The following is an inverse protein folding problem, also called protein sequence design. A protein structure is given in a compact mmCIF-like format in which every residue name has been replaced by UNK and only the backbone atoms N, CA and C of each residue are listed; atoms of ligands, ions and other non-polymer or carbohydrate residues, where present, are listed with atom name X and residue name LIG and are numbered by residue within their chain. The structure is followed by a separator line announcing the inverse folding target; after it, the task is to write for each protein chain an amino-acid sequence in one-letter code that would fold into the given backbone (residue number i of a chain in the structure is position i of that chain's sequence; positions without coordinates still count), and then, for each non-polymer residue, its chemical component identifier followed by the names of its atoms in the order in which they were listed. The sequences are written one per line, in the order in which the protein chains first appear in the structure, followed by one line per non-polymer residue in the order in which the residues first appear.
data_IF_623589050099
#
_entry.id   IF_623589050099
#
_cell.length_a   1.000
_cell.length_b   1.000
_cell.length_c   1.000
_cell.angle_alpha   90.00
_cell.angle_beta   90.00
_cell.angle_gamma   90.00
#
_symmetry.space_group_name_H-M   'P 1'
#
loop_
_entity.id
_entity.type
_entity.pdbx_description
1 polymer ?
#
# COMPACT_ATOMS: atom_id res chain seq x y z
N UNK A 1 -11.33 11.83 -9.64
CA UNK A 1 -10.59 12.13 -9.44
C UNK A 1 -9.47 12.20 -7.73
N UNK A 2 -10.19 11.72 -7.12
CA UNK A 2 -10.10 10.59 -6.26
C UNK A 2 -9.94 9.40 -7.00
N UNK A 3 -8.74 8.79 -7.24
CA UNK A 3 -7.57 8.55 -5.73
C UNK A 3 -6.13 7.46 -6.66
N UNK A 4 -5.01 8.84 -7.58
CA UNK A 4 -3.99 8.75 -7.70
C UNK A 4 -2.94 7.93 -6.96
N UNK A 5 -3.01 8.43 -5.69
CA UNK A 5 -2.28 7.31 -4.69
C UNK A 5 -2.93 5.79 -4.55
N UNK A 6 -4.38 5.94 -4.25
CA UNK A 6 -4.93 4.57 -4.08
C UNK A 6 -4.57 3.46 -4.96
N UNK A 7 -5.12 4.33 -6.34
CA UNK A 7 -4.09 3.61 -7.62
C UNK A 7 -3.58 2.95 -7.94
N UNK A 8 -2.48 4.15 -7.48
CA UNK A 8 -0.54 3.50 -7.17
C UNK A 8 -0.45 2.06 -5.94
N UNK A 9 -1.22 2.72 -5.04
CA UNK A 9 -0.80 1.76 -3.63
C UNK A 9 -1.26 0.06 -4.36
N UNK A 10 -2.90 -0.43 -5.32
CA UNK A 10 -3.10 -0.92 -5.50
C UNK A 10 -2.17 -1.85 -6.59
N UNK A 11 -1.63 -1.12 -7.40
CA UNK A 11 -0.38 -1.28 -8.55
C UNK A 11 0.70 -1.88 -7.55
N UNK A 12 1.47 -1.06 -6.65
CA UNK A 12 2.07 -1.67 -6.13
C UNK A 12 2.01 -3.35 -5.31
N UNK A 13 0.91 -3.04 -4.45
CA UNK A 13 0.80 -4.49 -3.74
C UNK A 13 0.35 -5.51 -4.87
N UNK A 14 0.18 -5.20 -6.30
CA UNK A 14 -0.13 -6.42 -6.99
C UNK A 14 1.26 -6.56 -8.00
N UNK A 15 2.12 -5.58 -7.68
CA UNK A 15 3.51 -5.78 -8.98
C UNK A 15 4.53 -6.21 -7.77
N UNK A 16 4.56 -6.19 -6.36
CA UNK A 16 5.66 -6.23 -5.78
C UNK A 16 5.18 -6.94 -4.17
N UNK A 17 5.53 -8.10 -3.67
CA UNK A 17 5.49 -8.30 -2.23
C UNK A 17 5.55 -6.98 -1.08
N UNK A 18 4.65 -6.59 -0.07
CA UNK A 18 4.26 -5.36 0.23
C UNK A 18 4.69 -5.80 1.69
N UNK A 19 4.95 -6.39 2.94
CA UNK A 19 4.58 -6.60 4.00
C UNK A 19 4.30 -5.57 4.86
N UNK A 20 4.89 -4.58 5.29
CA UNK A 20 4.26 -3.54 6.24
C UNK A 20 4.19 -2.26 5.16
N UNK A 21 3.53 -1.12 6.17
CA UNK A 21 2.92 0.21 5.66
C UNK A 21 4.68 0.97 5.74
N UNK A 22 5.29 0.46 5.97
CA UNK A 22 6.70 1.94 5.25
C UNK A 22 6.82 1.33 4.13
N UNK A 23 7.46 0.09 3.64
CA UNK A 23 7.29 -0.81 2.58
C UNK A 23 6.70 0.19 1.33
N UNK A 24 5.53 0.15 1.69
CA UNK A 24 4.59 0.89 1.01
C UNK A 24 4.72 2.45 0.89
N UNK A 25 4.88 3.24 1.88
CA UNK A 25 5.13 4.36 1.44
C UNK A 25 6.90 4.49 1.16
N UNK A 26 7.28 3.96 1.29
CA UNK A 26 8.91 4.04 0.32
C UNK A 26 8.44 4.10 -1.01
N UNK A 27 7.83 3.19 -1.38
CA UNK A 27 7.30 2.60 -2.63
C UNK A 27 6.44 3.71 -3.26
N UNK A 28 5.66 4.38 -3.04
CA UNK A 28 5.01 5.39 -2.99
C UNK A 28 5.77 6.63 -3.39
N UNK A 29 6.57 6.98 -2.48
CA UNK A 29 7.71 7.81 -2.20
C UNK A 29 8.63 8.03 -3.71
N UNK A 30 9.17 6.59 -4.16
CA UNK A 30 10.16 6.56 -5.23
C UNK A 30 9.36 6.59 -6.27
N UNK A 31 7.89 7.04 -6.54
CA UNK A 31 7.30 7.57 -7.64
C UNK A 31 6.41 8.83 -7.31
N UNK A 32 7.33 9.71 -6.79
CA UNK A 32 7.06 11.08 -6.35
C UNK A 32 5.93 11.35 -5.27
N UNK A 33 5.11 10.48 -4.88
CA UNK A 33 3.91 10.44 -4.04
C UNK A 33 4.44 10.60 -3.12
N UNK A 34 4.50 11.75 -2.40
CA UNK A 34 4.49 11.44 -0.61
C UNK A 34 3.16 11.42 0.59
N UNK A 35 3.49 10.78 1.13
CA UNK A 35 2.04 10.67 2.30
C UNK A 35 2.69 10.21 3.32
N UNK A 36 1.99 10.43 4.51
CA UNK A 36 2.06 9.58 5.91
C UNK A 36 1.28 8.62 6.11
N UNK A 37 1.51 8.23 7.25
CA UNK A 37 1.56 6.51 7.96
C UNK A 37 -0.12 6.61 7.80
N UNK A 38 -0.50 7.88 8.77
CA UNK A 38 -2.25 8.04 9.06
C UNK A 38 -2.83 8.05 7.40
N UNK A 39 -2.66 8.47 6.69
CA UNK A 39 -3.58 8.90 5.27
C UNK A 39 -2.61 7.72 4.75
N UNK A 40 -1.87 7.02 4.48
CA UNK A 40 -2.16 5.29 4.07
C UNK A 40 -3.20 4.88 4.91
N UNK A 41 -2.67 4.44 6.27
CA UNK A 41 -3.67 3.74 7.18
C UNK A 41 -4.97 4.03 6.68
N UNK A 42 -5.74 5.12 6.03
CA UNK A 42 -7.01 5.53 6.20
C UNK A 42 -7.26 4.95 4.33
N UNK A 43 -6.39 5.23 3.55
CA UNK A 43 -6.31 4.40 2.44
C UNK A 43 -6.49 2.79 2.38
N UNK A 44 -5.91 2.26 3.04
CA UNK A 44 -5.73 0.85 3.34
C UNK A 44 -7.21 0.22 4.06
N UNK A 45 -7.27 0.88 4.78
CA UNK A 45 -9.04 0.71 5.14
C UNK A 45 -10.51 0.92 4.01
N UNK A 46 -9.87 1.77 3.87
CA UNK A 46 -11.26 2.14 2.74
C UNK A 46 -10.77 1.15 1.37
N UNK A 47 -9.84 0.96 0.77
CA UNK A 47 -9.54 -0.05 -0.40
C UNK A 47 -9.44 -1.68 0.27
N UNK A 48 -10.03 -1.61 1.42
CA UNK A 48 -10.14 -2.88 2.37
C UNK A 48 -9.38 -3.53 1.80
N UNK A 49 -7.78 -3.24 1.96
CA UNK A 49 -6.78 -4.11 2.13
C UNK A 49 -6.93 -4.95 3.01
N UNK A 50 -7.23 -6.17 2.86
CA UNK A 50 -6.58 -7.08 4.28
C UNK A 50 -5.25 -7.95 3.50
N UNK A 51 -4.65 -8.06 4.98
CA UNK A 51 -2.94 -8.78 4.81
C UNK A 51 -3.48 -10.33 4.53
N UNK A 52 -3.51 -10.77 3.34
CA UNK A 52 -3.66 -11.88 2.96
C UNK A 52 -2.37 -12.75 3.46
N UNK A 53 -2.55 -13.59 4.36
CA UNK A 53 -1.33 -14.58 4.97
C UNK A 53 -0.73 -15.30 3.79
N UNK A 54 0.05 -15.60 2.91
CA UNK A 54 0.79 -15.77 2.44
C UNK A 54 0.88 -16.81 3.09
N UNK A 55 0.34 -18.55 2.44
CA UNK A 55 0.39 -20.03 3.23
C UNK A 55 2.07 -20.29 3.71
N UNK A 56 2.79 -19.57 3.92
CA UNK A 56 4.04 -19.52 4.71
C UNK A 56 4.06 -20.03 5.86
N UNK A 57 3.14 -20.72 6.72
CA UNK A 57 2.75 -21.03 7.62
C UNK A 57 3.81 -22.35 7.76
N UNK A 58 4.51 -22.76 8.24
CA UNK A 58 5.28 -24.07 9.06
C UNK A 58 4.84 -23.78 10.20
#
# INVERSE_FOLDING_TARGET
MKSGRQGTILRIISEQSIETQNQLMDELKKRGIDTTQATLSRDIRELRLVKQRSADGT
#
